data_IF_126213298655
#
_entry.id   IF_126213298655
#
_cell.length_a   1.000
_cell.length_b   1.000
_cell.length_c   1.000
_cell.angle_alpha   90.00
_cell.angle_beta   90.00
_cell.angle_gamma   90.00
#
_symmetry.space_group_name_H-M   'P 1'
#
loop_
_entity.id
_entity.type
_entity.pdbx_description
1 polymer ?
#
# COMPACT_ATOMS: atom_id res chain seq x y z
N UNK A 1 -12.98 -10.69 -24.27
CA UNK A 1 -11.64 -10.42 -22.99
C UNK A 1 -12.51 -9.43 -22.10
N UNK A 2 -12.02 -9.83 -20.15
CA UNK A 2 -13.17 -9.16 -19.73
C UNK A 2 -11.87 -7.63 -19.09
N UNK A 3 -12.41 -6.74 -18.69
CA UNK A 3 -11.25 -5.41 -18.25
C UNK A 3 -10.39 -6.12 -17.23
N UNK A 4 -11.07 -7.05 -16.20
CA UNK A 4 -10.41 -7.57 -15.03
C UNK A 4 -8.60 -8.55 -15.61
N UNK A 5 -9.38 -9.52 -16.74
CA UNK A 5 -8.17 -10.05 -17.29
C UNK A 5 -7.28 -9.43 -17.77
N UNK A 6 -7.51 -8.37 -18.76
CA UNK A 6 -6.36 -7.39 -19.45
C UNK A 6 -5.66 -6.52 -18.27
N UNK A 7 -6.21 -6.33 -16.91
CA UNK A 7 -5.42 -5.69 -15.87
C UNK A 7 -4.31 -6.43 -15.11
N UNK A 8 -5.14 -7.81 -15.23
CA UNK A 8 -3.82 -8.60 -14.68
C UNK A 8 -2.76 -9.77 -15.44
N UNK A 9 -3.35 -9.32 -16.54
CA UNK A 9 -2.15 -9.55 -17.35
C UNK A 9 -0.71 -8.44 -17.82
N UNK A 10 -1.65 -7.41 -17.64
CA UNK A 10 -0.55 -6.24 -17.79
C UNK A 10 0.46 -5.97 -16.23
N UNK A 11 -0.61 -6.42 -15.40
CA UNK A 11 0.60 -6.34 -13.73
C UNK A 11 1.69 -7.62 -13.60
N UNK A 12 1.61 -9.04 -14.28
CA UNK A 12 2.49 -9.64 -14.84
C UNK A 12 3.25 -9.17 -15.74
N UNK A 13 2.81 -8.17 -16.44
CA UNK A 13 3.83 -8.19 -17.52
C UNK A 13 4.75 -6.89 -17.10
N UNK A 14 4.37 -5.71 -16.11
CA UNK A 14 4.96 -5.10 -14.99
C UNK A 14 5.67 -5.62 -14.33
N UNK A 15 5.28 -6.98 -13.84
CA UNK A 15 6.43 -7.55 -12.68
C UNK A 15 7.64 -8.11 -13.31
N UNK A 16 7.27 -9.10 -15.04
CA UNK A 16 8.33 -9.32 -15.60
C UNK A 16 9.29 -8.96 -16.17
N UNK A 17 8.68 -8.10 -17.14
CA UNK A 17 9.59 -6.60 -17.40
C UNK A 17 10.23 -5.48 -16.70
N UNK A 18 9.47 -5.41 -15.21
CA UNK A 18 10.85 -4.61 -14.06
C UNK A 18 11.33 -4.93 -12.85
N UNK A 19 11.32 -6.79 -13.06
CA UNK A 19 11.33 -7.64 -12.14
C UNK A 19 12.67 -7.05 -11.18
N UNK A 20 13.83 -7.34 -11.59
CA UNK A 20 14.94 -6.48 -11.16
C UNK A 20 14.92 -5.26 -10.04
N UNK A 21 14.32 -3.82 -11.05
CA UNK A 21 13.73 -3.04 -9.93
C UNK A 21 12.98 -3.38 -9.23
N UNK A 22 11.93 -3.65 -9.39
CA UNK A 22 11.02 -4.19 -8.04
C UNK A 22 11.57 -5.51 -6.94
N UNK A 23 12.50 -6.44 -7.30
CA UNK A 23 13.05 -6.86 -6.71
C UNK A 23 14.09 -6.06 -5.25
N UNK A 24 15.02 -5.20 -6.11
CA UNK A 24 15.57 -3.62 -5.35
C UNK A 24 14.53 -2.94 -4.76
N UNK A 25 13.62 -2.73 -5.03
CA UNK A 25 12.53 -2.16 -3.86
C UNK A 25 11.67 -3.12 -3.00
N UNK A 26 11.73 -4.11 -3.11
CA UNK A 26 11.55 -4.94 -1.80
C UNK A 26 13.07 -5.26 -0.90
N UNK A 27 14.08 -5.29 -1.64
CA UNK A 27 15.07 -5.30 -0.77
C UNK A 27 15.34 -4.56 0.01
N UNK A 28 14.98 -3.40 -0.70
CA UNK A 28 15.42 -1.95 0.16
C UNK A 28 14.07 -1.84 1.31
N UNK A 29 13.28 -2.54 0.78
CA UNK A 29 12.12 -1.90 2.01
C UNK A 29 12.32 -3.47 3.44
N UNK A 30 12.92 -4.61 3.30
CA UNK A 30 13.65 -5.40 3.91
C UNK A 30 14.16 -4.70 4.82
N UNK A 31 15.70 -3.93 4.21
CA UNK A 31 16.43 -3.69 4.79
C UNK A 31 16.11 -2.52 5.49
N UNK A 32 15.25 -2.01 5.73
CA UNK A 32 14.84 -0.96 6.71
C UNK A 32 13.86 -1.63 7.74
N UNK A 33 13.49 -2.61 7.54
CA UNK A 33 12.37 -3.27 8.34
C UNK A 33 13.57 -3.66 9.13
N UNK A 34 14.43 -4.28 8.82
CA UNK A 34 16.04 -5.07 10.00
C UNK A 34 16.50 -3.91 10.37
N UNK A 35 16.70 -3.08 9.93
CA UNK A 35 17.71 -1.88 10.41
C UNK A 35 16.55 -0.94 11.74
N UNK A 36 15.33 -1.52 11.64
CA UNK A 36 14.59 -0.66 12.33
C UNK A 36 13.84 0.75 11.55
N UNK A 37 14.45 1.31 10.98
CA UNK A 37 14.05 2.58 9.86
C UNK A 37 12.94 2.26 9.44
N UNK A 38 11.75 1.73 9.94
CA UNK A 38 10.14 1.64 9.68
C UNK A 38 9.66 2.89 10.20
N UNK A 39 8.28 3.38 9.70
CA UNK A 39 7.91 4.46 10.76
C UNK A 39 7.18 3.95 12.04
N UNK A 40 7.15 4.37 13.21
CA UNK A 40 6.66 4.06 14.45
C UNK A 40 4.89 3.86 14.39
N UNK A 41 4.08 3.33 14.82
CA UNK A 41 2.74 3.26 15.10
C UNK A 41 2.36 4.94 15.21
N UNK A 42 2.90 5.38 16.59
CA UNK A 42 2.81 6.71 16.41
C UNK A 42 2.99 7.75 15.22
N UNK A 43 3.85 7.27 14.39
CA UNK A 43 4.46 8.53 13.42
C UNK A 43 2.90 8.04 12.01
N UNK A 44 2.54 7.02 12.09
CA UNK A 44 1.69 6.70 11.32
C UNK A 44 0.37 7.14 11.86
N UNK A 45 -0.16 7.79 12.71
CA UNK A 45 -1.09 8.19 13.20
C UNK A 45 -1.04 10.03 13.69
N UNK A 46 -0.08 10.68 13.40
CA UNK A 46 0.42 12.18 13.45
C UNK A 46 -0.05 12.45 11.77
N UNK A 47 -0.63 12.12 10.82
CA UNK A 47 -1.31 12.58 9.98
C UNK A 47 -3.09 13.11 10.17
N UNK A 48 -3.81 12.34 10.96
CA UNK A 48 -5.20 12.73 12.13
C UNK A 48 -5.01 14.28 12.38
N UNK A 49 -3.83 14.76 13.38
CA UNK A 49 -3.95 15.81 14.05
C UNK A 49 -4.22 16.74 13.04
N UNK A 50 -4.53 17.18 11.73
CA UNK A 50 -5.22 18.47 11.08
C UNK A 50 -6.19 18.67 9.86
N UNK A 51 -6.71 17.21 10.47
CA UNK A 51 -8.45 17.03 10.12
C UNK A 51 -9.31 17.12 11.05
N UNK A 52 -10.28 18.20 10.87
CA UNK A 52 -11.70 18.18 11.80
C UNK A 52 -12.29 16.75 11.86
N UNK A 53 -11.85 15.39 11.36
CA UNK A 53 -12.35 14.49 11.51
C UNK A 53 -11.57 13.77 11.90
N UNK A 54 -11.56 12.63 12.37
CA UNK A 54 -10.52 11.33 12.94
C UNK A 54 -10.80 10.25 11.97
N UNK A 55 -9.58 10.03 11.39
CA UNK A 55 -9.80 9.13 10.28
C UNK A 55 -9.42 7.61 10.68
N UNK A 56 -9.52 6.58 10.05
CA UNK A 56 -9.44 5.08 10.40
C UNK A 56 -7.92 4.75 10.71
N UNK A 57 -7.93 3.95 11.61
CA UNK A 57 -6.39 3.64 11.71
C UNK A 57 -6.11 3.02 9.81
N UNK A 58 -4.77 2.98 9.55
CA UNK A 58 -4.62 1.96 8.47
C UNK A 58 -4.32 0.63 8.85
N UNK A 59 -4.86 0.03 8.05
CA UNK A 59 -4.64 -1.77 8.13
C UNK A 59 -3.31 -2.20 7.55
N UNK A 60 -2.67 -3.34 7.49
CA UNK A 60 -1.43 -4.10 7.27
C UNK A 60 -1.39 -3.98 5.53
N UNK A 61 -2.42 -3.51 4.59
CA UNK A 61 -2.75 -3.47 3.24
C UNK A 61 -1.90 -2.01 3.33
N UNK A 62 -3.04 -1.60 3.65
CA UNK A 62 -2.40 -0.01 3.34
C UNK A 62 -0.74 0.54 3.72
N UNK A 63 -0.68 -0.04 5.23
CA UNK A 63 0.73 0.28 5.58
C UNK A 63 1.72 -0.07 4.81
N UNK A 64 1.64 -1.63 4.28
CA UNK A 64 2.74 -1.52 3.56
C UNK A 64 2.57 -0.85 2.09
N UNK A 65 1.56 -0.97 1.23
CA UNK A 65 1.41 -0.46 0.00
C UNK A 65 1.82 1.35 -0.03
N UNK A 66 1.75 1.82 1.19
CA UNK A 66 2.22 3.07 1.28
C UNK A 66 3.63 3.46 1.86
N UNK A 67 4.30 2.18 2.37
CA UNK A 67 5.42 2.07 2.34
C UNK A 67 6.13 1.96 1.28
N UNK A 68 6.04 0.80 0.55
CA UNK A 68 6.44 0.60 -0.68
C UNK A 68 6.62 1.79 -2.11
N UNK A 69 5.33 2.50 -2.08
CA UNK A 69 5.68 3.57 -2.39
C UNK A 69 6.58 4.49 -2.27
N UNK A 70 7.15 4.51 -0.90
CA UNK A 70 8.14 5.38 -0.75
C UNK A 70 9.76 4.94 -1.20
N UNK A 71 9.40 3.89 -1.43
CA UNK A 71 10.58 3.22 -1.97
C UNK A 71 10.80 3.12 -3.53
N UNK A 72 9.81 3.83 -4.19
CA UNK A 72 10.34 4.25 -5.82
C UNK A 72 8.99 2.88 -6.44
N UNK A 73 8.14 2.74 -5.58
CA UNK A 73 7.53 1.27 -6.31
C UNK A 73 6.53 1.98 -7.71
N UNK A 74 5.63 3.48 -7.12
CA UNK A 74 4.68 3.53 -8.28
C UNK A 74 5.48 4.33 -9.25
N UNK A 75 6.76 4.67 -9.09
CA UNK A 75 7.57 5.81 -10.33
C UNK A 75 7.77 3.64 -11.56
N UNK A 76 8.24 3.09 -10.71
CA UNK A 76 8.27 1.80 -11.76
C UNK A 76 7.57 1.52 -12.50
N UNK A 77 6.33 1.74 -12.22
CA UNK A 77 4.75 1.50 -12.91
C UNK A 77 4.38 2.30 -13.32
N UNK A 78 4.64 3.62 -13.39
CA UNK A 78 4.36 4.82 -13.80
C UNK A 78 5.51 5.53 -15.72
N UNK A 79 6.50 4.44 -15.25
CA UNK A 79 7.63 4.58 -16.32
C UNK A 79 7.40 3.57 -17.29
N UNK A 80 6.98 2.06 -17.18
CA UNK A 80 5.98 1.74 -17.18
C UNK A 80 4.61 1.58 -18.19
N UNK A 81 3.91 2.54 -17.47
CA UNK A 81 2.79 3.14 -18.19
C UNK A 81 3.42 3.78 -19.24
N UNK A 82 4.28 4.58 -18.93
CA UNK A 82 4.75 5.73 -20.09
C UNK A 82 5.91 4.65 -21.32
N UNK A 83 5.95 4.28 -21.21
CA UNK A 83 6.72 2.99 -21.99
C UNK A 83 5.79 2.52 -23.00
N UNK A 84 4.80 1.98 -22.74
CA UNK A 84 3.76 1.33 -23.52
C UNK A 84 2.13 2.09 -23.59
N UNK A 85 2.51 3.03 -23.49
CA UNK A 85 1.51 4.45 -23.57
C UNK A 85 0.30 3.55 -23.22
N UNK A 86 0.46 3.59 -22.08
CA UNK A 86 -0.96 2.82 -21.07
C UNK A 86 -1.09 4.19 -20.34
N UNK A 87 -3.03 4.50 -20.79
CA UNK A 87 -3.35 5.83 -19.89
C UNK A 87 -3.08 5.59 -18.71
N UNK A 88 -2.84 7.22 -18.01
CA UNK A 88 -2.69 7.39 -16.44
C UNK A 88 -3.59 7.02 -15.74
N UNK A 89 -5.23 6.82 -16.19
CA UNK A 89 -5.83 6.21 -15.20
C UNK A 89 -5.52 5.11 -14.95
N UNK A 90 -5.16 3.97 -15.69
CA UNK A 90 -5.26 3.05 -15.19
C UNK A 90 -3.84 2.67 -14.12
N UNK A 91 -2.73 3.22 -13.98
CA UNK A 91 -1.45 3.95 -13.12
C UNK A 91 -2.16 2.64 -11.79
N UNK A 92 -3.25 3.63 -11.04
CA UNK A 92 -3.75 2.88 -9.57
C UNK A 92 -4.40 1.68 -9.97
N UNK A 93 -5.16 1.54 -10.72
CA UNK A 93 -5.47 -0.17 -10.42
C UNK A 93 -4.22 -1.24 -10.87
N UNK A 94 -3.40 -0.73 -11.31
CA UNK A 94 -2.08 -1.42 -11.95
C UNK A 94 -1.31 -2.00 -10.94
N UNK A 95 -0.84 -0.93 -10.36
CA UNK A 95 0.40 -0.83 -9.36
C UNK A 95 -1.06 -1.92 -7.77
N UNK A 96 -2.25 -1.45 -7.62
CA UNK A 96 -2.73 -2.11 -6.53
C UNK A 96 -2.61 -3.73 -7.25
N UNK A 97 -2.44 -4.57 -8.13
CA UNK A 97 -2.29 -5.58 -8.56
C UNK A 97 -1.05 -6.31 -8.58
N UNK A 98 -0.17 -5.51 -8.83
CA UNK A 98 1.46 -5.27 -8.98
C UNK A 98 1.91 -5.32 -7.18
N UNK A 99 1.27 -4.89 -6.69
CA UNK A 99 1.62 -4.90 -4.87
C UNK A 99 1.15 -6.48 -4.76
N UNK A 100 -0.05 -6.75 -4.86
CA UNK A 100 -0.18 -8.04 -4.54
C UNK A 100 0.45 -9.58 -4.96
N UNK A 101 1.02 -9.12 -6.02
CA UNK A 101 2.07 -9.95 -6.91
C UNK A 101 3.45 -10.20 -5.78
N UNK A 102 3.96 -8.86 -5.39
CA UNK A 102 4.87 -8.35 -4.46
C UNK A 102 5.00 -8.82 -3.13
N UNK A 103 3.34 -8.68 -2.64
CA UNK A 103 3.04 -9.03 -1.02
C UNK A 103 3.50 -10.41 -1.28
N UNK A 104 2.77 -11.27 -2.62
CA UNK A 104 2.91 -12.75 -2.41
C UNK A 104 4.73 -12.83 -2.47
N UNK A 105 5.79 -12.67 -3.13
CA UNK A 105 7.23 -12.82 -3.04
C UNK A 105 7.54 -12.56 -1.58
N UNK A 106 7.08 -11.49 -0.96
CA UNK A 106 7.55 -10.93 0.59
C UNK A 106 7.48 -12.57 1.80
N UNK A 107 8.66 -12.81 2.01
CA UNK A 107 9.05 -14.23 2.95
C UNK A 107 7.98 -13.54 3.98
N UNK A 108 7.84 -14.63 4.70
CA UNK A 108 6.55 -14.59 5.87
C UNK A 108 6.79 -13.38 6.80
N UNK A 109 7.72 -13.60 7.23
CA UNK A 109 8.50 -12.67 8.47
C UNK A 109 8.09 -11.12 7.76
N UNK A 110 8.54 -10.57 7.15
CA UNK A 110 8.15 -9.43 6.33
C UNK A 110 6.75 -9.04 6.68
N UNK A 111 5.67 -10.01 6.25
CA UNK A 111 4.62 -9.95 5.86
C UNK A 111 4.12 -10.15 7.26
N UNK A 112 4.24 -10.52 8.25
CA UNK A 112 4.13 -10.68 9.95
C UNK A 112 4.39 -9.20 10.37
N UNK A 113 5.85 -8.22 9.71
CA UNK A 113 5.83 -6.97 10.09
C UNK A 113 5.00 -6.43 9.92
N UNK A 114 3.90 -6.39 8.79
CA UNK A 114 2.66 -5.29 8.68
C UNK A 114 1.70 -5.81 9.64
N UNK A 115 1.57 -6.98 9.69
CA UNK A 115 0.31 -7.10 10.37
C UNK A 115 0.39 -6.69 11.91
N UNK A 116 1.67 -7.29 12.33
CA UNK A 116 2.00 -6.58 13.75
C UNK A 116 2.33 -4.62 14.13
N UNK A 117 2.65 -4.70 12.74
CA UNK A 117 2.23 -3.01 12.52
C UNK A 117 0.86 -2.49 13.10
N UNK A 118 0.29 -2.86 11.73
CA UNK A 118 -1.04 -2.34 12.23
C UNK A 118 -1.80 -2.60 13.32
N UNK A 119 -1.68 -3.80 14.32
CA UNK A 119 -1.85 -4.60 15.20
C UNK A 119 -1.53 -3.29 16.42
N UNK A 120 -0.32 -2.57 16.38
CA UNK A 120 -0.03 -1.39 17.35
C UNK A 120 -0.36 -0.40 16.79
N UNK A 121 -0.67 0.24 15.55
CA UNK A 121 -1.26 1.38 15.23
C UNK A 121 -2.71 1.48 15.36
N UNK A 122 -3.54 -0.08 15.34
CA UNK A 122 -4.91 0.11 15.90
C UNK A 122 -5.08 0.11 17.44
N UNK A 123 -4.07 -0.24 18.39
CA UNK A 123 -3.98 -0.22 19.80
C UNK A 123 -3.60 1.41 20.13
N UNK A 124 -2.76 2.05 19.04
CA UNK A 124 -2.29 3.14 19.65
C UNK A 124 -3.58 4.59 19.20
N UNK A 125 -3.76 4.14 18.44
CA UNK A 125 -5.36 4.82 18.01
C UNK A 125 -6.36 4.95 18.53
N UNK A 126 -6.60 3.44 19.59
CA UNK A 126 -7.68 3.53 20.74
C UNK A 126 -7.80 4.61 21.90
N UNK A 127 -6.09 4.48 21.99
CA UNK A 127 -5.95 5.12 23.20
C UNK A 127 -5.80 6.54 23.29
N UNK A 128 -5.03 7.34 22.00
CA UNK A 128 -5.55 8.29 21.29
C UNK A 128 -6.98 8.73 21.30
N UNK A 129 -7.72 8.17 20.86
CA UNK A 129 -9.45 8.89 19.98
C UNK A 129 -10.19 7.37 21.21
N UNK A 130 -10.25 7.02 22.56
CA UNK A 130 -10.99 6.58 23.21
C UNK A 130 -12.51 6.23 22.64
N UNK A 131 -12.97 7.41 22.48
CA UNK A 131 -14.51 7.47 21.91
C UNK A 131 -14.41 7.35 20.35
N UNK A 132 -13.62 7.26 19.68
CA UNK A 132 -13.86 7.22 18.00
C UNK A 132 -14.91 5.69 17.89
N UNK A 133 -15.97 6.43 17.04
CA UNK A 133 -16.82 4.80 16.68
C UNK A 133 -16.85 4.89 15.00
N UNK A 134 -16.52 3.96 14.48
CA UNK A 134 -16.92 4.20 12.99
C UNK A 134 -18.35 4.13 12.78
N UNK A 135 -18.76 5.37 11.76
CA UNK A 135 -19.87 5.40 11.80
C UNK A 135 -19.57 5.91 9.89
N UNK A 136 -20.17 5.05 9.00
CA UNK A 136 -19.90 5.07 7.39
C UNK A 136 -21.42 6.02 7.65
N UNK A 137 -21.18 6.91 6.15
CA UNK A 137 -22.65 7.70 5.75
C UNK A 137 -22.91 6.90 4.84
N UNK A 138 -24.03 6.28 4.49
CA UNK A 138 -24.61 6.20 3.37
C UNK A 138 -24.33 7.14 2.60
N UNK A 139 -23.64 7.02 0.87
CA UNK A 139 -24.40 7.92 0.26
C UNK A 139 -25.77 8.06 -0.49
N UNK A 140 -26.80 8.33 -0.67
CA UNK A 140 -27.96 7.90 -0.91
C UNK A 140 -27.69 7.48 -2.54
N UNK A 141 -28.37 6.95 -2.48
CA UNK A 141 -28.78 5.95 -4.39
C UNK A 141 -29.54 7.38 -4.99
N UNK A 142 -29.00 7.79 -5.68
CA UNK A 142 -29.85 8.55 -6.87
C UNK A 142 -30.14 7.13 -7.83
N UNK A 143 -31.44 6.56 -7.90
CA UNK A 143 -31.94 5.82 -8.83
C UNK A 143 -32.15 6.06 -9.85
#
# INVERSE_FOLDING_TARGET
MTQKLVLQELALQVHSENKVELDDVLNSLREAIDKNEMPTAKDLLRDQKSSTKIKRPPNSNIIYTNLLNRFGFLDIIGKFCEKHEISKQKLIPLSKKVSIISWKELPDQYQKFFEELALKVSAEHKILYPNYKYQPIRKSSRS
#
